data_IF_230458131151
#
_entry.id   IF_230458131151
#
_cell.length_a   1.000
_cell.length_b   1.000
_cell.length_c   1.000
_cell.angle_alpha   90.00
_cell.angle_beta   90.00
_cell.angle_gamma   90.00
#
_symmetry.space_group_name_H-M   'P 1'
#
loop_
_entity.id
_entity.type
_entity.pdbx_description
1 polymer ?
#
# COMPACT_ATOMS: atom_id res chain seq x y z
N UNK A 1 -17.70 -25.87 11.10
CA UNK A 1 -16.69 -25.92 10.09
C UNK A 1 -16.30 -24.83 9.27
N UNK A 2 -17.05 -23.81 8.79
CA UNK A 2 -16.48 -22.27 8.23
C UNK A 2 -15.79 -21.93 8.90
N UNK A 3 -15.91 -21.93 10.14
CA UNK A 3 -15.03 -21.04 11.61
C UNK A 3 -14.04 -21.90 11.92
N UNK A 4 -14.06 -23.19 11.80
CA UNK A 4 -12.54 -23.92 12.11
C UNK A 4 -11.60 -23.88 10.85
N UNK A 5 -12.16 -23.96 9.50
CA UNK A 5 -11.11 -23.74 8.02
C UNK A 5 -10.51 -22.59 8.15
N UNK A 6 -11.43 -21.44 8.59
CA UNK A 6 -10.30 -20.09 8.55
C UNK A 6 -9.85 -19.91 9.45
N UNK A 7 -9.66 -20.52 10.88
CA UNK A 7 -8.44 -20.49 11.51
C UNK A 7 -7.34 -21.80 11.01
N UNK A 8 -7.73 -22.13 10.89
CA UNK A 8 -6.51 -23.37 10.26
C UNK A 8 -5.86 -22.57 8.52
N UNK A 9 -6.46 -21.57 7.86
CA UNK A 9 -6.00 -21.28 6.53
C UNK A 9 -5.50 -19.98 7.67
N UNK A 10 -5.46 -19.38 8.57
CA UNK A 10 -5.12 -18.40 9.00
C UNK A 10 -3.73 -19.06 9.54
N UNK A 11 -3.72 -20.02 10.31
CA UNK A 11 -2.50 -20.50 10.75
C UNK A 11 -1.46 -21.29 10.16
N UNK A 12 -2.10 -21.57 8.82
CA UNK A 12 -1.51 -21.73 7.96
C UNK A 12 -0.81 -21.12 6.74
N UNK A 13 -1.11 -19.85 6.90
CA UNK A 13 -0.65 -18.68 6.36
C UNK A 13 -1.13 -18.69 4.55
N UNK A 14 -2.21 -19.36 4.52
CA UNK A 14 -3.37 -19.55 3.28
C UNK A 14 -3.91 -18.36 2.65
N UNK A 15 -4.56 -17.90 4.37
CA UNK A 15 -5.30 -16.51 4.33
C UNK A 15 -4.42 -15.47 4.07
N UNK A 16 -4.43 -14.82 2.77
CA UNK A 16 -4.02 -13.09 2.61
C UNK A 16 -4.73 -12.13 3.73
N UNK A 17 -3.81 -11.72 4.48
CA UNK A 17 -4.08 -10.64 5.89
C UNK A 17 -3.26 -9.07 5.09
N UNK A 18 -3.16 -8.69 3.79
CA UNK A 18 -2.49 -7.74 3.86
C UNK A 18 -3.51 -6.19 4.15
N UNK A 19 -2.65 -5.59 5.04
CA UNK A 19 -3.47 -4.17 5.73
C UNK A 19 -3.09 -3.20 5.06
N UNK A 20 -2.06 -3.11 4.37
CA UNK A 20 -1.20 -1.60 3.73
C UNK A 20 -1.20 -1.98 2.12
N UNK A 21 -1.56 -0.69 1.84
CA UNK A 21 -0.73 -0.78 0.20
C UNK A 21 -0.28 0.19 -0.32
N UNK A 22 1.04 -0.52 -0.92
CA UNK A 22 1.86 0.45 -1.05
C UNK A 22 2.05 0.73 -1.99
N UNK A 23 2.43 2.37 -2.77
CA UNK A 23 2.37 2.52 -4.18
C UNK A 23 3.70 3.11 -4.41
N UNK A 24 4.34 2.93 -5.18
CA UNK A 24 6.05 2.92 -5.55
C UNK A 24 6.83 2.40 -5.77
N UNK A 25 7.88 3.07 -4.98
CA UNK A 25 9.06 2.20 -4.91
C UNK A 25 9.78 2.43 -3.40
N UNK A 26 10.69 1.65 -3.46
CA UNK A 26 11.27 1.09 -1.72
C UNK A 26 10.64 0.53 -0.77
N UNK A 27 9.97 -0.41 -1.13
CA UNK A 27 9.27 -1.15 -0.97
C UNK A 27 10.25 -2.64 -0.17
N UNK A 28 11.20 -2.83 -1.13
CA UNK A 28 11.82 -3.98 -0.46
C UNK A 28 12.63 -4.47 0.74
N UNK A 29 12.28 -4.08 2.12
CA UNK A 29 12.35 -3.87 3.54
C UNK A 29 10.42 -4.69 3.69
N UNK A 30 9.85 -4.38 3.17
CA UNK A 30 8.59 -4.68 3.60
C UNK A 30 8.14 -5.97 2.51
N UNK A 31 8.73 -6.83 1.78
CA UNK A 31 8.36 -7.90 1.06
C UNK A 31 7.87 -8.95 2.00
N UNK A 32 7.00 -8.47 3.03
CA UNK A 32 6.78 -9.75 4.32
C UNK A 32 5.48 -10.44 3.90
N UNK A 33 5.28 -11.31 3.90
CA UNK A 33 4.06 -12.38 3.16
C UNK A 33 2.57 -11.31 3.97
N UNK A 34 1.52 -11.77 3.74
CA UNK A 34 0.13 -11.17 4.03
C UNK A 34 0.32 -9.54 5.36
N UNK A 35 1.52 -8.71 4.45
CA UNK A 35 1.54 -7.67 5.13
C UNK A 35 1.50 -6.17 4.38
N UNK A 36 1.88 -6.54 2.58
CA UNK A 36 1.50 -4.98 2.20
C UNK A 36 1.25 -6.01 0.73
N UNK A 37 0.02 -5.18 -0.27
CA UNK A 37 0.33 -5.14 -1.63
C UNK A 37 1.08 -3.62 -2.38
N UNK A 38 2.04 -4.27 -2.66
CA UNK A 38 3.34 -3.35 -3.25
C UNK A 38 3.03 -3.31 -4.76
N UNK A 39 2.94 -2.04 -5.25
CA UNK A 39 2.35 -1.86 -6.55
C UNK A 39 3.52 -1.04 -7.15
N UNK A 40 4.55 -1.75 -7.55
CA UNK A 40 5.56 -1.17 -8.48
C UNK A 40 5.29 -0.51 -9.64
N UNK A 41 5.53 0.71 -9.62
CA UNK A 41 5.39 1.78 -11.28
C UNK A 41 5.51 1.31 -12.36
N UNK A 42 5.86 0.03 -12.98
CA UNK A 42 6.12 -0.49 -13.81
C UNK A 42 5.37 -0.67 -15.03
N UNK A 43 3.89 -0.93 -14.54
CA UNK A 43 2.76 -0.39 -15.62
C UNK A 43 2.49 0.88 -15.80
N UNK A 44 2.31 0.60 -17.46
CA UNK A 44 1.57 2.30 -18.36
C UNK A 44 0.73 2.58 -17.44
N UNK A 45 -0.16 1.60 -17.06
CA UNK A 45 -1.81 2.00 -16.32
C UNK A 45 -1.30 1.78 -15.07
N UNK A 46 -1.45 2.49 -13.79
CA UNK A 46 -1.39 1.77 -12.46
C UNK A 46 -2.77 1.84 -11.63
N UNK A 47 -3.53 2.28 -12.22
CA UNK A 47 -4.85 2.73 -11.95
C UNK A 47 -5.40 1.32 -11.64
N UNK A 48 -5.55 0.41 -12.85
CA UNK A 48 -6.11 -1.32 -12.69
C UNK A 48 -5.33 -1.98 -11.51
N UNK A 49 -4.02 -2.03 -11.38
CA UNK A 49 -3.50 -2.40 -9.95
C UNK A 49 -3.83 -2.02 -8.74
N UNK A 50 -3.94 -0.75 -8.66
CA UNK A 50 -4.23 0.01 -7.47
C UNK A 50 -5.95 -0.73 -6.92
N UNK A 51 -6.68 -0.52 -8.02
CA UNK A 51 -8.52 -0.94 -8.07
C UNK A 51 -8.31 -2.11 -7.62
N UNK A 52 -7.62 -2.98 -8.67
CA UNK A 52 -7.39 -4.96 -7.25
C UNK A 52 -7.22 -5.01 -6.05
N UNK A 53 -6.15 -4.06 -6.06
CA UNK A 53 -5.69 -4.35 -4.57
C UNK A 53 -6.43 -3.40 -3.55
N UNK A 54 -7.27 -2.61 -3.95
CA UNK A 54 -8.30 -1.97 -2.84
C UNK A 54 -9.70 -3.26 -3.31
N UNK A 55 -10.21 -4.00 -4.29
CA UNK A 55 -11.00 -4.52 -4.19
C UNK A 55 -10.71 -5.86 -3.06
N UNK A 56 -9.07 -6.04 -2.84
CA UNK A 56 -8.61 -6.90 -2.01
C UNK A 56 -8.52 -6.51 -0.55
N UNK A 57 -8.47 -5.52 -0.80
CA UNK A 57 -8.85 -4.72 1.14
C UNK A 57 -9.78 -4.81 1.62
N UNK A 58 -10.91 -4.70 0.66
CA UNK A 58 -12.43 -4.70 0.97
C UNK A 58 -12.82 -6.32 1.13
N UNK A 59 -12.84 -6.94 0.40
CA UNK A 59 -12.86 -8.57 0.34
C UNK A 59 -12.10 -9.18 1.97
N UNK A 60 -11.05 -8.56 2.25
CA UNK A 60 -10.28 -9.15 3.44
C UNK A 60 -11.19 -8.27 4.75
N UNK A 61 -11.85 -6.89 4.80
CA UNK A 61 -12.37 -6.52 5.66
C UNK A 61 -13.56 -6.91 5.54
N UNK A 62 -14.14 -7.60 4.64
CA UNK A 62 -15.82 -7.82 4.91
C UNK A 62 -15.62 -9.71 5.67
N UNK A 63 -14.60 -10.61 5.40
CA UNK A 63 -14.27 -11.72 5.84
C UNK A 63 -13.87 -11.35 7.26
N UNK A 64 -13.59 -10.35 7.42
CA UNK A 64 -12.85 -10.73 9.00
C UNK A 64 -11.77 -10.54 8.80
N UNK A 65 -11.29 -10.90 8.30
CA UNK A 65 -9.51 -11.00 7.88
C UNK A 65 -8.49 -10.42 8.40
N UNK A 66 -9.25 -8.61 8.19
CA UNK A 66 -8.21 -7.16 8.40
C UNK A 66 -9.19 -6.72 9.10
N UNK A 67 -8.84 -5.64 10.02
CA UNK A 67 -9.91 -4.72 10.66
C UNK A 67 -11.12 -3.94 9.98
N UNK A 68 -11.91 -3.36 10.73
CA UNK A 68 -12.88 -2.75 9.34
C UNK A 68 -12.47 -1.51 9.31
N UNK A 69 -11.58 -0.97 10.46
CA UNK A 69 -11.20 0.48 11.02
C UNK A 69 -10.78 0.72 9.67
N UNK A 70 -9.59 0.11 9.73
CA UNK A 70 -8.83 0.65 8.17
C UNK A 70 -7.91 -0.08 7.50
N UNK A 71 -7.15 0.97 7.08
CA UNK A 71 -6.31 0.07 6.16
C UNK A 71 -4.70 1.80 5.83
N UNK A 72 -3.81 0.76 5.72
CA UNK A 72 -2.80 1.93 5.41
C UNK A 72 -2.56 2.19 3.84
N UNK A 73 -2.46 3.76 3.29
CA UNK A 73 -1.85 4.29 1.98
C UNK A 73 -0.90 4.65 2.27
N UNK A 74 -0.22 3.54 1.80
CA UNK A 74 1.96 4.16 1.73
C UNK A 74 2.29 4.55 0.63
N UNK A 75 2.65 5.47 -0.12
CA UNK A 75 3.48 6.38 -1.27
C UNK A 75 4.71 6.49 -0.70
N UNK A 76 5.73 5.40 -1.85
CA UNK A 76 6.80 6.27 -1.35
C UNK A 76 7.88 6.27 -2.17
N UNK A 77 9.26 6.74 -2.79
CA UNK A 77 10.05 6.94 -3.67
C UNK A 77 11.51 6.81 -2.77
N UNK A 78 12.18 6.30 -3.50
CA UNK A 78 13.86 5.98 -3.26
C UNK A 78 14.50 7.18 -3.84
N UNK A 79 15.65 8.01 -3.74
CA UNK A 79 16.72 8.71 -4.24
C UNK A 79 17.90 8.42 -3.70
N UNK A 80 18.83 8.88 -4.44
CA UNK A 80 20.23 8.39 -4.03
C UNK A 80 21.04 9.33 -3.91
N UNK A 81 20.83 10.85 -3.99
CA UNK A 81 21.52 11.96 -3.66
C UNK A 81 20.38 12.69 -3.42
N UNK A 82 21.03 13.39 -2.07
CA UNK A 82 20.44 14.79 -1.46
C UNK A 82 20.04 15.75 -2.86
N UNK A 83 19.44 16.71 -2.30
CA UNK A 83 19.10 17.88 -3.62
C UNK A 83 17.93 17.66 -4.54
N UNK A 84 18.32 17.72 -5.79
CA UNK A 84 17.31 17.51 -6.91
C UNK A 84 16.97 15.98 -6.76
N UNK A 85 17.68 15.26 -7.11
CA UNK A 85 16.75 14.03 -6.70
C UNK A 85 16.26 13.41 -5.68
N UNK A 86 16.47 13.69 -4.73
CA UNK A 86 15.66 13.92 -3.44
C UNK A 86 14.23 15.03 -3.42
N UNK A 87 14.23 16.10 -4.39
CA UNK A 87 13.25 16.75 -4.49
C UNK A 87 11.88 16.06 -5.69
N UNK A 88 12.94 15.23 -6.54
CA UNK A 88 12.18 14.40 -7.53
C UNK A 88 11.20 13.48 -6.67
N UNK A 89 12.10 12.60 -6.27
CA UNK A 89 11.64 11.50 -5.57
C UNK A 89 10.16 12.37 -4.56
N UNK A 90 10.31 13.22 -4.03
CA UNK A 90 9.09 13.97 -3.10
C UNK A 90 7.78 14.06 -3.99
N UNK A 91 8.21 15.06 -4.90
CA UNK A 91 7.41 14.98 -6.11
C UNK A 91 6.34 13.77 -6.70
N UNK A 92 7.36 12.52 -6.62
CA UNK A 92 6.95 11.55 -7.46
C UNK A 92 6.27 10.45 -6.22
N UNK A 93 6.46 10.38 -4.71
CA UNK A 93 5.59 10.15 -4.02
C UNK A 93 4.31 10.89 -3.76
N UNK A 94 4.25 12.14 -3.82
CA UNK A 94 2.76 12.78 -3.43
C UNK A 94 2.49 12.30 -4.70
N UNK A 95 2.70 12.86 -5.91
CA UNK A 95 1.93 12.14 -6.89
C UNK A 95 1.26 11.14 -7.23
N UNK A 96 2.22 9.90 -6.45
CA UNK A 96 1.34 8.22 -6.44
C UNK A 96 0.02 8.06 -5.16
N UNK A 97 0.88 9.28 -4.14
CA UNK A 97 -0.69 9.15 -3.14
C UNK A 97 -1.50 9.65 -4.06
N UNK A 98 -1.70 10.79 -4.80
CA UNK A 98 -2.74 11.57 -4.57
C UNK A 98 -2.98 10.81 -5.83
N UNK A 99 -2.70 9.67 -6.98
CA UNK A 99 -3.04 8.88 -7.83
C UNK A 99 -4.09 8.06 -7.40
N UNK A 100 -3.45 7.16 -6.31
CA UNK A 100 -4.07 6.04 -5.33
C UNK A 100 -5.21 6.77 -5.00
N UNK A 101 -5.14 7.53 -4.16
CA UNK A 101 -6.35 8.14 -3.75
C UNK A 101 -7.57 8.78 -4.62
N UNK A 102 -7.06 8.91 -5.43
CA UNK A 102 -8.05 9.47 -6.57
C UNK A 102 -9.16 8.16 -7.57
N UNK A 103 -7.67 7.19 -7.19
CA UNK A 103 -8.90 5.73 -8.10
C UNK A 103 -9.62 5.40 -6.81
N UNK A 104 -8.90 5.17 -5.55
CA UNK A 104 -9.42 4.53 -4.86
C UNK A 104 -11.04 5.65 -3.97
N UNK A 105 -11.33 6.71 -4.31
CA UNK A 105 -12.65 7.68 -3.84
C UNK A 105 -13.04 7.39 -5.43
N UNK A 106 -12.71 6.98 -6.25
CA UNK A 106 -13.60 7.08 -7.69
C UNK A 106 -14.14 5.69 -7.60
N UNK A 107 -13.35 4.14 -7.18
CA UNK A 107 -14.02 3.20 -7.26
C UNK A 107 -14.39 2.43 -5.83
N UNK A 108 -14.05 2.63 -4.70
CA UNK A 108 -14.28 2.12 -3.33
C UNK A 108 -14.15 3.72 -2.40
N UNK A 109 -15.37 4.43 -3.29
CA UNK A 109 -15.57 5.60 -1.87
C UNK A 109 -15.94 5.54 -0.62
N UNK A 110 -16.09 3.94 0.27
CA UNK A 110 -16.63 3.86 1.20
C UNK A 110 -15.37 3.11 2.28
N UNK A 111 -14.05 3.11 0.93
CA UNK A 111 -12.69 3.06 1.80
C UNK A 111 -12.10 4.14 2.09
N UNK A 112 -12.71 5.26 1.95
CA UNK A 112 -12.12 6.69 1.82
C UNK A 112 -11.95 7.18 3.15
N UNK A 113 -13.47 6.90 3.96
CA UNK A 113 -13.03 7.15 5.65
C UNK A 113 -12.24 6.36 6.16
N UNK A 114 -11.49 5.12 5.66
CA UNK A 114 -10.86 4.11 6.60
C UNK A 114 -9.21 4.04 6.39
N UNK A 115 -9.07 5.12 5.43
CA UNK A 115 -7.76 4.91 4.65
C UNK A 115 -6.73 6.00 5.43
N UNK A 116 -6.13 5.45 6.01
CA UNK A 116 -4.92 6.09 6.51
C UNK A 116 -4.20 6.37 5.50
N UNK A 117 -3.77 7.80 5.18
CA UNK A 117 -2.46 8.30 4.02
C UNK A 117 -1.09 8.60 5.32
N UNK A 118 -0.26 7.94 4.25
CA UNK A 118 1.15 8.62 4.27
C UNK A 118 2.22 8.68 3.20
N UNK A 119 3.22 9.42 3.27
CA UNK A 119 3.80 9.99 2.16
C UNK A 119 5.00 9.43 2.59
N UNK A 120 6.14 8.78 1.89
CA UNK A 120 7.98 8.83 2.39
C UNK A 120 8.73 9.24 1.32
N UNK A 121 10.03 9.51 1.21
CA UNK A 121 11.32 8.65 0.73
C UNK A 121 12.26 8.50 1.27
N UNK A 122 12.80 7.36 0.31
CA UNK A 122 13.65 6.64 0.64
C UNK A 122 15.52 6.77 0.48
N UNK A 123 15.87 7.03 1.36
CA UNK A 123 17.40 7.30 0.94
C UNK A 123 18.11 6.01 0.84
N UNK A 124 18.70 5.82 -0.05
CA UNK A 124 19.06 4.34 -1.07
C UNK A 124 20.54 4.01 -0.19
N UNK A 125 21.35 5.44 -0.11
CA UNK A 125 22.78 5.20 1.17
C UNK A 125 22.64 4.81 2.18
N UNK A 126 21.57 5.21 2.82
CA UNK A 126 21.73 5.11 4.41
C UNK A 126 20.22 4.08 4.73
N UNK A 127 19.40 3.54 4.06
CA UNK A 127 18.20 2.87 3.48
C UNK A 127 17.43 3.59 4.31
N UNK A 128 17.21 4.87 5.04
CA UNK A 128 16.20 5.66 5.96
C UNK A 128 15.30 5.91 5.27
N UNK A 129 14.01 5.67 5.30
CA UNK A 129 12.72 6.34 5.55
C UNK A 129 12.11 7.41 6.07
N UNK A 130 12.47 8.25 5.30
CA UNK A 130 11.99 9.78 5.82
C UNK A 130 10.39 9.93 5.55
N UNK A 131 9.64 10.23 6.20
CA UNK A 131 8.03 10.41 6.58
C UNK A 131 8.24 12.13 5.65
N UNK A 132 7.25 12.17 4.67
CA UNK A 132 6.45 13.91 4.49
C UNK A 132 5.77 13.87 5.37
N UNK A 133 5.70 15.27 5.63
CA UNK A 133 4.25 15.51 6.22
C UNK A 133 3.10 16.21 5.18
#
# INVERSE_FOLDING_TARGET
IARTESALNLASGKDHMEWALCVGRGFDWLHIPNVALIISPFSPDISDPIRKAAGILLSNMKAGRIPAEGFLLLASAPYEEPGVDRARAVLYANFMRRHAEGVIKKEYPELVPRMTMKTAVLSWSTRALERLD
#
